data_IF_639546793511
#
_entry.id   IF_639546793511
#
_cell.length_a   1.000
_cell.length_b   1.000
_cell.length_c   1.000
_cell.angle_alpha   90.00
_cell.angle_beta   90.00
_cell.angle_gamma   90.00
#
_symmetry.space_group_name_H-M   'P 1'
#
loop_
_entity.id
_entity.type
_entity.pdbx_description
1 polymer ?
#
# COMPACT_ATOMS: atom_id res chain seq x y z
N UNK A 1 9.55 3.13 10.97
CA UNK A 1 10.49 4.12 12.10
C UNK A 1 11.09 5.22 11.51
N UNK A 2 12.56 4.96 10.56
CA UNK A 2 12.85 5.87 9.50
C UNK A 2 12.06 6.42 8.96
N UNK A 3 11.31 6.19 8.05
CA UNK A 3 10.20 6.67 7.34
C UNK A 3 10.35 7.92 8.17
N UNK A 4 9.61 7.43 9.30
CA UNK A 4 8.83 8.98 10.09
C UNK A 4 9.57 9.47 10.89
N UNK A 5 10.34 9.35 11.07
CA UNK A 5 11.81 10.06 12.35
C UNK A 5 12.24 11.21 10.51
N UNK A 6 12.02 10.55 9.42
CA UNK A 6 12.72 11.50 7.86
C UNK A 6 11.33 12.17 8.18
N UNK A 7 9.94 11.96 7.70
CA UNK A 7 9.11 12.70 7.76
C UNK A 7 8.63 14.11 8.48
N UNK A 8 9.13 13.58 9.90
CA UNK A 8 9.22 14.59 10.88
C UNK A 8 10.26 15.51 11.09
N UNK A 9 11.93 15.28 10.44
CA UNK A 9 12.27 15.85 10.37
C UNK A 9 12.31 17.26 8.91
N UNK A 10 11.42 16.50 8.03
CA UNK A 10 11.02 17.36 6.68
C UNK A 10 10.04 18.75 7.01
N UNK A 11 9.03 18.21 7.48
CA UNK A 11 8.13 18.86 8.33
C UNK A 11 8.62 20.02 9.17
N UNK A 12 9.37 19.83 9.88
CA UNK A 12 9.72 21.05 11.32
C UNK A 12 11.04 21.49 10.66
N UNK A 13 11.49 21.47 9.40
CA UNK A 13 13.10 22.08 9.37
C UNK A 13 13.30 23.44 9.41
N UNK A 14 11.56 24.14 8.91
CA UNK A 14 12.45 25.87 8.84
C UNK A 14 12.29 25.91 10.69
N UNK A 15 12.35 24.97 11.77
CA UNK A 15 11.90 25.68 13.13
C UNK A 15 13.94 25.11 13.18
N UNK A 16 14.87 24.57 12.31
CA UNK A 16 16.02 24.92 12.81
C UNK A 16 16.61 25.99 11.83
N UNK A 17 16.11 25.93 10.46
CA UNK A 17 16.71 27.26 10.14
C UNK A 17 16.39 28.51 10.91
N UNK A 18 15.41 28.75 11.63
CA UNK A 18 14.84 30.27 12.50
C UNK A 18 15.71 29.92 13.81
N UNK A 19 15.93 28.80 14.02
CA UNK A 19 17.21 28.36 15.92
C UNK A 19 16.21 28.11 16.42
N UNK A 20 14.82 27.88 16.65
CA UNK A 20 13.63 27.59 17.34
C UNK A 20 13.91 26.13 17.78
N UNK A 21 14.76 24.94 18.07
CA UNK A 21 15.20 24.05 18.63
C UNK A 21 14.41 23.19 19.63
N UNK A 22 13.36 24.35 20.43
CA UNK A 22 12.20 23.90 21.56
C UNK A 22 10.87 23.32 20.24
N UNK A 23 10.84 24.35 19.62
CA UNK A 23 9.50 23.93 19.10
C UNK A 23 10.07 22.51 17.89
N UNK A 24 11.07 22.63 17.52
CA UNK A 24 11.50 21.53 16.60
C UNK A 24 11.26 20.36 17.49
N UNK A 25 11.82 19.93 19.03
CA UNK A 25 12.11 18.69 19.80
C UNK A 25 10.15 18.42 19.71
N UNK A 26 9.84 19.68 20.56
CA UNK A 26 8.36 19.75 20.67
C UNK A 26 7.76 18.86 19.06
N UNK A 27 7.81 19.06 18.14
CA UNK A 27 7.12 18.57 16.83
C UNK A 27 7.05 17.19 16.80
N UNK A 28 8.29 16.31 18.10
CA UNK A 28 8.15 14.54 18.19
C UNK A 28 7.74 14.21 19.17
N UNK A 29 6.62 14.67 19.38
CA UNK A 29 5.91 14.08 21.04
C UNK A 29 5.22 13.05 20.63
N UNK A 30 4.76 13.25 19.42
CA UNK A 30 3.50 11.62 18.72
C UNK A 30 4.57 11.14 17.52
N UNK A 31 5.86 11.22 17.64
CA UNK A 31 6.77 10.35 16.79
C UNK A 31 6.70 9.10 17.53
N UNK A 32 6.53 8.60 18.79
CA UNK A 32 6.37 7.23 19.45
C UNK A 32 5.18 6.73 19.00
N UNK A 33 4.22 7.15 18.85
CA UNK A 33 2.59 6.72 18.64
C UNK A 33 2.62 6.24 17.41
N UNK A 34 3.25 7.05 16.38
CA UNK A 34 3.03 6.68 14.84
C UNK A 34 3.95 5.87 14.56
N UNK A 35 5.27 5.94 15.39
CA UNK A 35 6.50 4.29 15.13
C UNK A 35 5.78 3.34 15.22
N UNK A 36 4.86 3.24 16.42
CA UNK A 36 4.21 1.72 17.12
C UNK A 36 2.96 1.97 16.23
N UNK A 37 2.64 2.42 15.11
CA UNK A 37 1.70 2.58 14.27
C UNK A 37 0.28 2.39 15.15
N UNK A 38 -0.33 3.56 15.72
CA UNK A 38 -1.48 4.24 16.67
C UNK A 38 -2.09 5.34 15.84
N UNK A 39 -1.01 5.70 14.83
CA UNK A 39 -1.69 7.02 14.00
C UNK A 39 -3.61 6.91 13.64
N UNK A 40 -4.36 5.60 13.30
CA UNK A 40 -5.35 5.15 13.17
C UNK A 40 -6.12 5.23 14.34
N UNK A 41 -5.62 5.22 15.58
CA UNK A 41 -6.28 4.63 16.86
C UNK A 41 -6.84 6.38 17.59
N UNK A 42 -7.06 7.20 16.49
CA UNK A 42 -7.42 8.79 17.21
C UNK A 42 -6.34 9.38 18.08
N UNK A 43 -5.32 8.99 18.74
CA UNK A 43 -4.29 9.67 19.58
C UNK A 43 -3.43 10.59 18.54
N UNK A 44 -3.32 10.27 17.25
CA UNK A 44 -2.75 11.46 16.61
C UNK A 44 -2.63 11.17 15.01
N UNK A 45 -2.38 11.69 14.27
CA UNK A 45 -2.79 11.88 12.43
C UNK A 45 -1.32 11.26 12.37
N UNK A 46 -1.21 10.56 10.65
CA UNK A 46 -0.25 9.74 10.65
C UNK A 46 0.23 10.73 9.57
N UNK A 47 1.17 11.34 9.60
CA UNK A 47 2.55 12.36 8.86
C UNK A 47 2.86 11.28 7.41
N UNK A 48 3.47 10.05 7.52
CA UNK A 48 3.60 9.66 6.74
C UNK A 48 2.36 8.77 5.92
N UNK A 49 1.73 9.05 4.91
CA UNK A 49 0.49 8.53 4.76
C UNK A 49 0.31 7.88 4.38
N UNK A 50 1.36 6.41 4.17
CA UNK A 50 1.32 4.87 3.81
C UNK A 50 0.80 4.33 5.43
N UNK A 51 1.34 4.90 6.39
CA UNK A 51 1.38 4.17 7.45
C UNK A 51 0.15 4.22 8.74
N UNK A 52 -1.03 5.35 7.70
CA UNK A 52 -2.21 4.83 8.41
C UNK A 52 -2.74 3.87 7.71
N UNK A 53 -2.53 3.42 6.90
CA UNK A 53 -2.96 2.26 5.96
C UNK A 53 -2.44 0.90 7.10
N UNK A 54 -1.22 0.74 7.49
CA UNK A 54 -0.71 0.06 7.72
C UNK A 54 -1.28 0.15 9.83
N UNK A 55 -1.69 1.22 10.40
CA UNK A 55 -1.84 1.32 11.52
C UNK A 55 -3.26 0.90 11.65
N UNK A 56 -4.20 1.16 10.54
CA UNK A 56 -5.16 0.86 10.44
C UNK A 56 -5.85 -0.69 10.37
N UNK A 57 -4.67 -0.91 9.27
CA UNK A 57 -4.75 -2.55 9.38
C UNK A 57 -4.42 -3.43 10.57
N UNK A 58 -3.63 -2.98 11.17
CA UNK A 58 -3.14 -3.53 12.74
C UNK A 58 -3.98 -4.04 13.89
N UNK A 59 -5.22 -2.41 13.61
CA UNK A 59 -6.29 -2.49 14.90
C UNK A 59 -7.44 -3.25 14.14
N UNK A 60 -8.06 -3.56 12.74
CA UNK A 60 -8.94 -4.16 11.98
C UNK A 60 -8.63 -5.50 11.90
N UNK A 61 -7.28 -5.78 11.75
CA UNK A 61 -7.09 -7.26 11.40
C UNK A 61 -7.02 -8.58 12.59
N UNK A 62 -7.28 -8.22 13.74
CA UNK A 62 -7.58 -9.06 14.71
C UNK A 62 -9.40 -9.35 14.52
N UNK A 63 -9.78 -8.28 14.58
CA UNK A 63 -11.47 -8.29 14.33
C UNK A 63 -11.56 -9.32 13.21
N UNK A 64 -11.52 -9.11 11.71
CA UNK A 64 -11.49 -9.64 10.71
C UNK A 64 -11.40 -10.72 11.02
N UNK A 65 -10.41 -11.21 11.64
CA UNK A 65 -9.61 -12.73 11.47
C UNK A 65 -11.00 -13.28 12.67
N UNK A 66 -11.12 -12.86 13.55
CA UNK A 66 -12.29 -13.30 14.30
C UNK A 66 -13.48 -13.14 13.56
N UNK A 67 -14.28 -12.46 13.20
CA UNK A 67 -15.22 -12.88 12.28
C UNK A 67 -15.21 -13.48 11.41
N UNK A 68 -14.07 -14.03 10.71
CA UNK A 68 -14.02 -14.85 9.10
C UNK A 68 -14.17 -16.23 10.30
N UNK A 69 -13.54 -16.82 11.52
CA UNK A 69 -13.41 -17.92 11.93
C UNK A 69 -14.77 -18.33 12.95
N UNK A 70 -15.40 -16.94 13.46
CA UNK A 70 -16.24 -17.47 14.35
C UNK A 70 -17.61 -17.16 13.47
N UNK A 71 -17.96 -16.67 12.46
CA UNK A 71 -19.23 -16.14 11.51
C UNK A 71 -18.81 -16.23 9.84
N UNK A 72 -18.12 -17.55 9.07
CA UNK A 72 -18.06 -17.67 7.71
C UNK A 72 -18.70 -17.21 6.80
N UNK A 73 -19.84 -17.50 7.00
CA UNK A 73 -20.53 -17.34 6.37
C UNK A 73 -21.58 -15.75 6.08
N UNK A 74 -21.73 -15.30 7.46
CA UNK A 74 -21.79 -13.60 7.69
C UNK A 74 -20.34 -12.89 7.17
N UNK A 75 -19.12 -13.26 7.26
CA UNK A 75 -17.86 -12.88 6.41
C UNK A 75 -18.25 -12.63 4.68
N UNK A 76 -18.38 -13.53 4.30
CA UNK A 76 -18.55 -14.11 2.75
C UNK A 76 -19.74 -12.44 1.75
N UNK A 77 -20.60 -12.99 3.01
CA UNK A 77 -21.34 -12.19 2.24
C UNK A 77 -21.18 -10.18 2.91
N UNK A 78 -20.72 -10.19 3.96
CA UNK A 78 -20.19 -8.89 4.41
C UNK A 78 -18.52 -8.59 3.40
N UNK A 79 -18.27 -9.22 3.11
CA UNK A 79 -17.09 -8.91 2.16
C UNK A 79 -17.55 -9.02 1.01
N UNK A 80 -18.03 -8.77 0.51
CA UNK A 80 -19.15 -8.86 -0.87
C UNK A 80 -20.18 -6.97 -0.79
N UNK A 81 -20.70 -7.50 0.45
CA UNK A 81 -21.62 -5.88 0.21
C UNK A 81 -21.26 -4.74 0.87
N UNK A 82 -19.77 -4.77 1.75
CA UNK A 82 -19.29 -3.73 2.54
C UNK A 82 -18.26 -2.77 1.42
N UNK A 83 -17.64 -3.43 0.75
CA UNK A 83 -16.53 -2.50 -0.15
C UNK A 83 -17.63 -1.72 -1.04
N UNK A 84 -18.36 -2.48 -1.71
CA UNK A 84 -19.24 -2.20 -2.65
C UNK A 84 -20.34 -0.67 -2.47
N UNK A 85 -20.90 -0.85 -1.03
CA UNK A 85 -21.50 0.34 -0.33
C UNK A 85 -20.50 1.64 0.42
N UNK A 86 -18.86 0.77 0.84
CA UNK A 86 -18.51 1.67 1.12
C UNK A 86 -17.59 2.81 -0.15
N UNK A 87 -16.99 2.09 -0.96
CA UNK A 87 -16.85 2.89 -2.44
C UNK A 87 -17.46 3.77 -3.43
N UNK A 88 -18.92 2.98 -3.38
CA UNK A 88 -19.85 3.51 -3.84
C UNK A 88 -20.73 4.61 -3.38
N UNK A 89 -20.57 4.89 -1.69
CA UNK A 89 -20.78 5.75 -1.10
C UNK A 89 -19.80 7.37 -0.99
N UNK A 90 -18.25 6.39 -0.63
CA UNK A 90 -17.39 7.80 -0.39
C UNK A 90 -15.75 7.92 -1.43
N UNK A 91 -16.57 7.14 -2.67
CA UNK A 91 -15.44 7.12 -3.49
C UNK A 91 -14.02 6.61 -3.05
N UNK A 92 -12.95 6.72 -4.15
CA UNK A 92 -11.52 6.68 -3.59
C UNK A 92 -10.90 7.71 -3.40
N UNK A 93 -11.15 8.68 -3.08
CA UNK A 93 -10.04 10.06 -2.48
C UNK A 93 -11.29 10.10 -0.88
N UNK A 94 -11.26 9.49 -0.27
CA UNK A 94 -12.14 9.73 1.19
C UNK A 94 -11.17 10.38 2.46
N UNK A 95 -11.98 11.10 3.05
CA UNK A 95 -11.44 11.50 4.23
C UNK A 95 -10.91 10.56 5.00
N UNK A 96 -9.36 11.23 5.80
CA UNK A 96 -8.19 10.07 6.56
C UNK A 96 -8.52 10.59 7.71
N UNK A 97 -9.41 11.18 7.94
CA UNK A 97 -9.55 11.60 9.39
C UNK A 97 -10.23 10.40 10.18
N UNK A 98 -10.02 10.06 11.13
CA UNK A 98 -10.34 8.62 12.66
C UNK A 98 -11.87 9.26 12.46
N UNK A 99 -12.67 8.17 12.50
CA UNK A 99 -12.56 6.41 12.32
C UNK A 99 -12.36 5.75 10.92
N UNK A 100 -12.72 6.70 9.87
CA UNK A 100 -13.11 6.51 8.41
C UNK A 100 -11.56 5.74 7.58
N UNK A 101 -10.59 6.05 8.02
CA UNK A 101 -9.61 5.44 7.98
C UNK A 101 -10.06 3.56 8.27
N UNK A 102 -10.11 3.50 9.42
CA UNK A 102 -10.03 2.07 9.88
C UNK A 102 -11.27 1.40 8.98
N UNK A 103 -12.63 2.12 8.69
CA UNK A 103 -13.49 1.76 8.27
C UNK A 103 -12.79 1.46 6.58
N UNK A 104 -12.09 2.22 5.87
CA UNK A 104 -11.17 2.49 4.56
C UNK A 104 -10.85 0.95 4.62
N UNK A 105 -10.22 0.30 5.33
CA UNK A 105 -8.84 -0.15 5.98
C UNK A 105 -9.65 -1.70 6.06
N UNK A 106 -10.92 -1.89 6.63
CA UNK A 106 -11.77 -2.85 6.27
C UNK A 106 -12.09 -2.96 4.81
N UNK A 107 -12.54 -1.88 4.30
CA UNK A 107 -13.16 -2.70 3.22
C UNK A 107 -12.33 -2.82 2.40
N UNK A 108 -10.72 -2.49 2.33
CA UNK A 108 -9.94 -2.80 1.16
C UNK A 108 -9.78 -4.33 1.59
N UNK A 109 -9.48 -4.44 3.41
CA UNK A 109 -9.48 -6.50 3.16
C UNK A 109 -10.62 -6.91 2.97
N UNK A 110 -11.65 -6.92 3.16
CA UNK A 110 -13.15 -7.35 2.49
C UNK A 110 -12.35 -7.60 1.08
N UNK A 111 -12.60 -6.63 0.16
CA UNK A 111 -11.98 -6.39 -1.28
C UNK A 111 -11.15 -7.60 -1.25
N UNK A 112 -10.40 -7.61 -0.74
CA UNK A 112 -9.05 -9.14 -0.98
C UNK A 112 -9.43 -10.04 -0.99
N UNK A 113 -10.24 -10.12 0.31
CA UNK A 113 -11.27 -11.67 0.66
C UNK A 113 -11.70 -11.95 -0.37
N UNK A 114 -12.76 -10.86 -1.00
CA UNK A 114 -13.72 -11.16 -2.40
C UNK A 114 -12.90 -11.59 -3.53
N UNK A 115 -11.73 -10.82 -3.81
CA UNK A 115 -10.71 -10.90 -4.78
C UNK A 115 -10.04 -12.38 -4.84
N UNK A 116 -9.82 -13.22 -3.93
CA UNK A 116 -9.47 -14.35 -3.36
C UNK A 116 -10.30 -15.29 -3.81
N UNK A 117 -11.73 -15.11 -2.85
CA UNK A 117 -13.05 -15.64 -3.05
C UNK A 117 -13.36 -16.26 -4.94
N UNK A 118 -12.97 -15.25 -5.75
CA UNK A 118 -13.55 -14.70 -6.92
C UNK A 118 -12.27 -15.53 -7.64
N UNK A 119 -11.41 -15.50 -7.51
CA UNK A 119 -9.96 -16.01 -7.85
C UNK A 119 -9.98 -17.75 -7.72
N UNK A 120 -10.76 -18.33 -6.75
CA UNK A 120 -10.76 -19.44 -6.32
C UNK A 120 -11.48 -20.15 -7.19
N UNK A 121 -12.88 -19.73 -7.25
CA UNK A 121 -14.27 -19.70 -8.02
C UNK A 121 -13.59 -20.00 -9.27
N UNK A 122 -12.64 -19.28 -10.03
CA UNK A 122 -12.48 -18.79 -11.60
C UNK A 122 -11.30 -19.81 -11.75
N UNK A 123 -10.40 -20.45 -10.79
CA UNK A 123 -9.51 -21.49 -11.01
C UNK A 123 -10.25 -22.81 -11.17
N UNK A 124 -11.31 -23.11 -10.76
CA UNK A 124 -11.89 -24.32 -10.71
C UNK A 124 -12.98 -24.56 -11.61
N UNK A 125 -13.03 -23.60 -12.56
CA UNK A 125 -14.01 -24.25 -13.81
C UNK A 125 -12.69 -24.46 -14.99
N UNK A 126 -13.25 -25.74 -15.56
CA UNK A 126 -12.95 -26.53 -16.24
C UNK A 126 -12.87 -25.95 -17.74
N UNK A 127 -13.47 -25.01 -18.24
CA UNK A 127 -13.66 -24.75 -19.69
C UNK A 127 -12.42 -24.79 -20.40
N UNK A 128 -12.27 -24.93 -21.51
CA UNK A 128 -11.10 -25.20 -22.80
C UNK A 128 -10.41 -23.93 -22.30
N UNK A 129 -8.92 -24.40 -21.98
CA UNK A 129 -7.71 -23.99 -21.38
C UNK A 129 -6.96 -22.81 -22.30
N UNK A 130 -7.37 -22.77 -23.99
CA UNK A 130 -6.60 -22.28 -23.85
C UNK A 130 -7.37 -20.68 -24.70
N UNK A 131 -8.22 -20.59 -25.22
CA UNK A 131 -9.02 -19.51 -25.61
C UNK A 131 -9.03 -18.32 -24.46
N UNK A 132 -9.85 -19.38 -23.47
CA UNK A 132 -9.99 -18.48 -22.30
C UNK A 132 -8.55 -18.02 -21.59
N UNK A 133 -7.81 -18.61 -21.56
CA UNK A 133 -6.85 -18.02 -21.22
C UNK A 133 -5.81 -16.96 -21.91
N UNK A 134 -6.09 -16.87 -23.00
CA UNK A 134 -6.04 -15.67 -24.29
C UNK A 134 -6.79 -14.21 -23.40
N UNK A 135 -8.32 -14.75 -23.47
CA UNK A 135 -9.25 -13.57 -23.29
C UNK A 135 -8.44 -13.08 -21.93
N UNK A 136 -8.85 -14.17 -21.05
CA UNK A 136 -8.43 -13.21 -19.54
C UNK A 136 -7.32 -12.57 -19.48
N UNK A 137 -5.93 -13.07 -20.21
CA UNK A 137 -4.57 -12.50 -20.67
C UNK A 137 -5.03 -10.69 -20.61
N UNK A 138 -5.93 -11.25 -21.68
CA UNK A 138 -6.08 -9.77 -22.78
C UNK A 138 -6.74 -8.61 -21.58
N UNK A 139 -7.87 -9.32 -21.09
CA UNK A 139 -8.98 -8.42 -20.34
C UNK A 139 -7.57 -7.92 -18.96
N UNK A 140 -6.71 -8.88 -18.61
CA UNK A 140 -5.57 -7.96 -17.59
C UNK A 140 -4.58 -7.30 -17.98
N UNK A 141 -4.73 -7.53 -19.28
CA UNK A 141 -3.43 -6.50 -19.54
C UNK A 141 -3.97 -4.90 -20.14
N UNK A 142 -5.33 -5.30 -21.03
CA UNK A 142 -5.76 -4.26 -20.59
C UNK A 142 -6.68 -3.17 -19.69
N UNK A 143 -6.35 -4.35 -18.70
CA UNK A 143 -7.44 -3.06 -17.41
C UNK A 143 -5.98 -2.43 -16.83
N UNK A 144 -4.91 -3.02 -16.60
CA UNK A 144 -3.46 -2.55 -16.29
C UNK A 144 -2.96 -1.49 -17.13
N UNK A 145 -3.14 -1.43 -18.27
CA UNK A 145 -3.02 -0.04 -19.41
C UNK A 145 -4.02 0.81 -18.98
N UNK A 146 -5.15 0.47 -19.16
CA UNK A 146 -6.06 1.81 -18.85
C UNK A 146 -6.21 2.15 -17.33
N UNK A 147 -5.20 1.32 -16.23
CA UNK A 147 -5.51 1.48 -15.10
C UNK A 147 -4.02 2.85 -15.01
N UNK A 148 -2.71 2.52 -16.27
CA UNK A 148 -1.74 3.54 -16.35
C UNK A 148 -2.41 5.04 -16.84
N UNK A 149 -3.14 4.95 -18.01
CA UNK A 149 -3.66 5.46 -18.95
C UNK A 149 -4.66 6.91 -17.70
N UNK A 150 -5.61 6.22 -17.27
CA UNK A 150 -6.47 7.18 -16.07
C UNK A 150 -5.40 7.79 -15.25
N UNK A 151 -4.34 7.07 -14.64
CA UNK A 151 -3.38 7.91 -13.44
C UNK A 151 -2.02 8.47 -14.26
N UNK A 152 -1.89 8.81 -15.30
CA UNK A 152 -0.67 9.25 -16.17
C UNK A 152 -1.60 10.44 -16.57
N UNK A 153 -2.92 10.65 -16.95
CA UNK A 153 -3.85 11.88 -17.63
C UNK A 153 -4.42 12.09 -16.45
N UNK A 154 -4.62 11.75 -15.27
CA UNK A 154 -5.17 12.26 -14.14
C UNK A 154 -6.93 12.53 -14.45
N UNK A 155 -7.49 11.48 -14.65
CA UNK A 155 -8.74 11.71 -15.55
C UNK A 155 -9.76 11.55 -14.28
N UNK A 156 -10.90 12.40 -14.46
CA UNK A 156 -12.13 12.53 -13.35
C UNK A 156 -12.50 11.20 -13.10
N UNK A 157 -12.60 9.91 -13.54
CA UNK A 157 -12.73 8.75 -13.45
C UNK A 157 -11.91 7.64 -12.70
N UNK A 158 -11.11 8.41 -11.68
CA UNK A 158 -10.33 7.83 -11.10
C UNK A 158 -10.25 6.27 -9.85
N UNK A 159 -11.91 6.86 -9.86
CA UNK A 159 -12.93 5.96 -8.91
C UNK A 159 -12.94 4.62 -9.44
N UNK A 160 -12.48 4.17 -10.69
CA UNK A 160 -12.93 2.95 -11.42
C UNK A 160 -11.24 2.26 -11.41
N UNK A 161 -10.16 3.22 -10.47
CA UNK A 161 -9.15 2.06 -10.05
C UNK A 161 -9.00 0.86 -9.34
N UNK A 162 -10.19 0.83 -8.52
CA UNK A 162 -10.52 -0.37 -7.58
C UNK A 162 -11.13 -1.29 -7.87
N UNK A 163 -11.59 -0.91 -9.27
CA UNK A 163 -12.45 -2.03 -9.96
C UNK A 163 -11.27 -2.90 -10.88
N UNK A 164 -10.50 -1.83 -11.39
CA UNK A 164 -9.20 -2.27 -12.21
C UNK A 164 -8.39 -3.51 -11.43
N UNK A 165 -7.46 -2.81 -10.29
CA UNK A 165 -6.92 -3.21 -9.84
C UNK A 165 -7.51 -4.88 -8.93
N UNK A 166 -8.83 -4.67 -8.62
CA UNK A 166 -9.62 -5.96 -8.49
C UNK A 166 -9.56 -6.92 -9.38
N UNK A 167 -9.75 -6.41 -10.76
CA UNK A 167 -10.05 -7.54 -11.65
C UNK A 167 -8.79 -7.99 -11.99
N UNK A 168 -7.49 -7.35 -12.19
CA UNK A 168 -6.38 -7.49 -12.25
C UNK A 168 -5.97 -9.10 -10.88
N UNK A 169 -6.18 -8.37 -9.58
CA UNK A 169 -5.92 -9.41 -8.59
C UNK A 169 -6.22 -11.05 -8.63
N UNK A 170 -8.03 -10.65 -9.20
CA UNK A 170 -8.75 -12.34 -9.45
C UNK A 170 -8.09 -12.60 -10.18
N UNK A 171 -7.32 -12.11 -11.91
CA UNK A 171 -6.89 -12.85 -12.64
C UNK A 171 -5.50 -13.65 -12.33
N UNK A 172 -4.58 -12.42 -11.87
CA UNK A 172 -3.48 -13.19 -11.24
C UNK A 172 -3.23 -14.06 -10.09
N UNK A 173 -4.37 -14.39 -9.09
CA UNK A 173 -4.17 -15.11 -8.18
C UNK A 173 -5.09 -16.15 -8.37
N UNK A 174 -6.02 -16.08 -9.45
CA UNK A 174 -6.19 -17.41 -9.69
C UNK A 174 -5.34 -18.40 -10.58
N UNK A 175 -4.20 -17.95 -10.78
CA UNK A 175 -3.32 -18.45 -12.48
C UNK A 175 -4.01 -18.92 -13.58
N UNK A 176 -4.95 -18.13 -13.83
CA UNK A 176 -5.91 -18.70 -15.44
C UNK A 176 -5.44 -17.66 -16.77
N UNK A 177 -4.09 -16.90 -16.14
CA UNK A 177 -3.98 -15.96 -17.30
C UNK A 177 -2.47 -15.95 -17.20
N UNK A 178 -1.39 -15.85 -18.57
CA UNK A 178 -0.25 -16.39 -18.91
C UNK A 178 0.45 -15.49 -18.29
N UNK A 179 0.52 -14.07 -17.54
CA UNK A 179 1.20 -13.43 -16.92
C UNK A 179 1.43 -14.05 -15.57
N UNK A 180 0.30 -14.54 -15.10
CA UNK A 180 0.00 -14.77 -13.56
C UNK A 180 1.22 -16.54 -13.67
N UNK A 181 1.80 -17.27 -14.76
CA UNK A 181 2.55 -17.90 -14.61
C UNK A 181 4.03 -17.78 -14.65
N UNK A 182 4.11 -16.12 -15.08
CA UNK A 182 5.83 -15.73 -15.01
C UNK A 182 6.39 -15.87 -13.73
N UNK A 183 7.54 -16.57 -14.07
CA UNK A 183 8.18 -16.77 -12.48
C UNK A 183 9.79 -15.88 -13.52
N UNK A 184 10.11 -15.57 -12.31
CA UNK A 184 11.37 -15.15 -13.11
C UNK A 184 12.28 -14.24 -11.55
N UNK A 185 13.60 -13.99 -11.21
CA UNK A 185 14.27 -13.23 -10.40
C UNK A 185 14.14 -11.38 -10.42
N UNK A 186 13.78 -11.32 -11.50
CA UNK A 186 13.55 -9.72 -11.76
C UNK A 186 11.93 -9.33 -10.94
N UNK A 187 10.75 -10.50 -11.24
CA UNK A 187 9.55 -10.20 -10.81
C UNK A 187 9.70 -10.11 -9.28
N UNK A 188 10.24 -10.91 -8.52
CA UNK A 188 10.51 -11.37 -7.15
C UNK A 188 11.47 -9.84 -6.49
N UNK A 189 12.48 -9.40 -7.31
CA UNK A 189 12.96 -8.14 -6.80
C UNK A 189 12.10 -6.93 -7.43
N UNK A 190 11.42 -6.28 -8.02
CA UNK A 190 10.32 -6.01 -7.99
C UNK A 190 9.17 -6.06 -7.27
N UNK A 191 8.78 -7.18 -6.75
CA UNK A 191 7.93 -7.42 -5.56
C UNK A 191 8.33 -7.04 -4.37
N UNK A 192 9.94 -7.08 -3.85
CA UNK A 192 10.26 -6.93 -2.95
C UNK A 192 10.78 -5.24 -2.68
N UNK A 193 10.91 -4.24 -3.50
CA UNK A 193 11.08 -2.88 -3.99
C UNK A 193 9.59 -2.60 -3.86
N UNK A 194 8.70 -3.02 -4.16
CA UNK A 194 7.24 -2.24 -3.49
C UNK A 194 7.25 -1.83 -2.30
N UNK A 195 7.69 -2.46 -1.07
CA UNK A 195 7.33 -2.08 -0.17
C UNK A 195 8.15 -0.90 0.51
N UNK A 196 9.32 -1.17 0.07
CA UNK A 196 10.14 0.31 0.25
C UNK A 196 9.62 1.43 -0.05
N UNK A 197 8.69 0.70 -1.59
CA UNK A 197 8.77 2.36 -2.28
C UNK A 197 7.44 3.02 -1.75
N UNK A 198 6.17 1.96 -1.43
CA UNK A 198 4.73 2.49 -0.87
C UNK A 198 5.70 3.36 0.53
N UNK A 199 6.36 2.86 1.20
CA UNK A 199 6.82 2.95 2.61
C UNK A 199 7.52 4.46 2.36
N UNK A 200 8.45 4.67 1.55
CA UNK A 200 9.36 6.16 1.62
C UNK A 200 8.60 7.22 0.31
N UNK A 201 7.96 6.70 -0.59
CA UNK A 201 7.49 7.13 -1.90
C UNK A 201 6.81 8.82 -1.47
N UNK A 202 5.79 8.58 0.00
CA UNK A 202 5.38 10.04 0.83
C UNK A 202 6.64 10.83 0.88
N UNK A 203 7.63 10.55 1.57
CA UNK A 203 8.70 11.62 1.95
C UNK A 203 9.58 12.07 1.23
N UNK A 204 9.81 11.33 0.35
CA UNK A 204 10.36 11.53 -0.85
C UNK A 204 9.53 12.51 -2.14
N UNK A 205 8.07 12.69 -1.91
CA UNK A 205 7.43 13.33 -2.69
C UNK A 205 7.54 14.54 -1.50
N UNK A 206 7.27 15.29 -0.67
CA UNK A 206 7.08 16.07 0.48
C UNK A 206 8.42 16.76 0.17
N UNK A 207 10.06 16.12 0.39
CA UNK A 207 10.91 16.69 -0.21
C UNK A 207 11.16 17.52 -1.84
N UNK A 208 10.55 16.89 -2.52
CA UNK A 208 10.78 17.27 -4.02
C UNK A 208 9.91 18.57 -4.33
N UNK A 209 8.81 18.94 -3.53
CA UNK A 209 7.86 19.84 -3.13
C UNK A 209 8.39 20.68 -3.16
N UNK A 210 9.61 20.69 -1.73
CA UNK A 210 10.34 21.59 -0.96
C UNK A 210 11.27 22.05 -2.22
N UNK A 211 12.30 20.94 -3.05
CA UNK A 211 13.16 21.29 -3.65
C UNK A 211 13.03 22.54 -5.03
N UNK A 212 11.94 22.46 -5.45
CA UNK A 212 11.66 22.88 -7.05
C UNK A 212 10.54 22.79 -6.92
N UNK A 213 9.48 24.32 -7.45
CA UNK A 213 8.11 24.42 -8.34
C UNK A 213 7.96 23.83 -9.26
N UNK A 214 9.27 23.72 -10.31
CA UNK A 214 9.06 22.97 -11.26
C UNK A 214 8.66 21.44 -11.53
N UNK A 215 6.80 21.56 -12.22
CA UNK A 215 6.26 20.06 -12.36
C UNK A 215 6.95 19.00 -12.43
N UNK A 216 7.96 19.24 -14.08
CA UNK A 216 8.75 18.42 -14.34
C UNK A 216 9.80 17.61 -13.74
N UNK A 217 10.51 18.33 -13.12
CA UNK A 217 11.48 18.40 -11.83
C UNK A 217 11.06 17.47 -10.72
N UNK A 218 9.98 18.18 -10.29
CA UNK A 218 9.93 17.62 -9.02
C UNK A 218 9.18 15.86 -9.38
N UNK A 219 8.58 15.51 -10.74
CA UNK A 219 8.28 14.40 -10.92
C UNK A 219 9.36 13.58 -11.23
N UNK A 220 10.78 14.13 -11.61
CA UNK A 220 12.06 13.50 -11.76
C UNK A 220 12.29 12.98 -10.45
N UNK A 221 12.64 14.08 -9.45
CA UNK A 221 13.05 14.00 -7.78
C UNK A 221 11.88 12.74 -7.27
N UNK A 222 10.66 13.06 -7.78
CA UNK A 222 10.18 12.18 -6.98
C UNK A 222 10.35 10.35 -7.30
N UNK A 223 10.23 10.09 -8.67
CA UNK A 223 10.31 8.79 -9.39
C UNK A 223 11.87 8.42 -8.87
N UNK A 224 13.05 9.14 -9.24
CA UNK A 224 14.18 8.80 -8.71
C UNK A 224 14.70 8.67 -7.78
N UNK A 225 14.17 9.44 -6.64
CA UNK A 225 14.25 9.77 -5.21
C UNK A 225 13.55 7.92 -4.48
N UNK A 226 12.73 8.23 -5.03
CA UNK A 226 11.73 7.08 -4.26
C UNK A 226 12.50 5.35 -4.89
N UNK A 227 12.71 5.75 -6.49
CA UNK A 227 13.74 4.21 -6.31
C UNK A 227 14.93 4.00 -6.06
N UNK A 228 15.77 5.11 -5.67
CA UNK A 228 17.29 4.90 -4.87
C UNK A 228 17.31 4.58 -3.44
N UNK A 229 16.03 5.39 -2.84
CA UNK A 229 15.89 5.23 -1.51
C UNK A 229 15.41 4.20 -0.94
N UNK A 230 14.21 3.33 -2.03
CA UNK A 230 14.10 1.81 -1.64
C UNK A 230 14.49 0.72 -2.15
N UNK A 231 15.83 1.03 -3.18
CA UNK A 231 16.99 0.07 -3.26
C UNK A 231 17.85 0.20 -1.83
N UNK A 232 18.09 1.49 -1.92
CA UNK A 232 19.39 1.13 -0.37
C UNK A 232 18.17 0.28 0.74
N UNK A 233 16.96 0.86 1.20
CA UNK A 233 16.62 0.33 1.95
C UNK A 233 15.92 -0.94 2.24
N UNK A 234 16.00 -1.44 0.61
CA UNK A 234 16.21 -3.18 0.77
C UNK A 234 17.67 -3.45 0.86
N UNK A 235 18.75 -3.26 0.15
CA UNK A 235 20.27 -3.47 0.48
C UNK A 235 20.73 -3.77 2.36
N UNK A 236 20.16 -2.10 2.57
CA UNK A 236 20.25 -2.31 4.17
C UNK A 236 19.56 -3.48 4.58
N UNK A 237 18.54 -3.46 4.22
CA UNK A 237 17.76 -4.92 5.25
C UNK A 237 18.63 -6.20 4.64
N UNK A 238 19.01 -6.12 3.64
CA UNK A 238 19.94 -7.76 3.33
C UNK A 238 21.39 -7.90 3.54
N UNK A 239 22.10 -6.72 4.28
CA UNK A 239 22.92 -6.63 4.24
C UNK A 239 22.75 -7.14 6.46
N UNK A 240 21.32 -6.28 6.61
CA UNK A 240 21.43 -6.95 8.41
C UNK A 240 21.02 -8.05 8.32
N UNK A 241 19.91 -9.06 7.77
CA UNK A 241 19.67 -9.91 7.89
C UNK A 241 21.01 -11.36 7.72
N UNK A 242 22.06 -10.97 6.79
CA UNK A 242 23.41 -11.62 6.37
C UNK A 242 23.91 -11.57 7.42
N UNK A 243 24.09 -10.23 8.14
CA UNK A 243 25.05 -10.68 9.32
C UNK A 243 23.99 -11.09 10.53
N UNK A 244 22.95 -11.16 11.20
CA UNK A 244 22.22 -11.89 11.77
C UNK A 244 22.73 -13.19 11.84
N UNK A 245 22.57 -14.10 10.57
CA UNK A 245 22.82 -15.32 10.06
C UNK A 245 24.49 -15.42 10.44
N UNK A 246 25.26 -14.61 10.31
CA UNK A 246 26.49 -14.78 10.26
C UNK A 246 27.25 -14.81 11.95
N UNK A 247 26.52 -14.12 12.85
CA UNK A 247 27.00 -14.03 14.13
C UNK A 247 26.14 -14.89 15.04
N UNK A 248 24.93 -16.11 14.72
CA UNK A 248 24.33 -16.77 15.15
C UNK A 248 23.79 -16.14 16.37
N UNK A 249 23.44 -14.94 16.48
CA UNK A 249 22.60 -14.31 17.28
C UNK A 249 21.32 -14.27 16.97
N UNK A 250 20.40 -15.09 16.71
CA UNK A 250 19.11 -14.88 17.20
C UNK A 250 18.73 -14.01 18.26
N UNK A 251 18.22 -13.03 17.76
CA UNK A 251 17.40 -11.65 18.96
C UNK A 251 16.31 -12.57 19.16
N UNK A 252 16.35 -13.72 20.29
CA UNK A 252 15.12 -14.03 20.97
C UNK A 252 14.64 -12.40 21.48
N UNK A 253 13.02 -12.76 21.03
CA UNK A 253 12.07 -11.80 21.45
C UNK A 253 12.03 -12.17 22.80
#
# INVERSE_FOLDING_TARGET
MIAVLLQYIIDNVDYLFTGDIHSFIRSFIYAPYEILYLSSSGICSARVAPIWYLSAMLIVFPMMVYLMQKVPEFWKVFAFTFPILYFGHKGVNTDRAWPNDMARALACMALGTLAYLCAEFLAKQNVEKKIRKIILSGIEICSALFAIYVSVLNKDYINIMELLFFIICVLMISGVTYSSCIKGEVFKFLGKLSMPMFIFHWGIGSLANILTDNLKQRFLFYYIGTLLVAMLALGITRFLKQNEFRTGKKRTA
#
